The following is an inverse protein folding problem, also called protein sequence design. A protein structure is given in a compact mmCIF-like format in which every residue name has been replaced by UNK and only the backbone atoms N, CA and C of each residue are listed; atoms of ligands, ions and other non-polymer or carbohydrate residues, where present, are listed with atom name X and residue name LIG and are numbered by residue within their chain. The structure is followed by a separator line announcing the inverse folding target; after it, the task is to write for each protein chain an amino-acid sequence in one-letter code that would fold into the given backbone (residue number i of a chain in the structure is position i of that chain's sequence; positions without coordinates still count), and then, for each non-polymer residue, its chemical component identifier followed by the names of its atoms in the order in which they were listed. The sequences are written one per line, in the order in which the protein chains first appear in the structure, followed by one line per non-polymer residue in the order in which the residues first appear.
data_IF_018390842735
#
_entry.id   IF_018390842735
#
_cell.length_a   1.000
_cell.length_b   1.000
_cell.length_c   1.000
_cell.angle_alpha   90.00
_cell.angle_beta   90.00
_cell.angle_gamma   90.00
#
_symmetry.space_group_name_H-M   'P 1'
#
loop_
_entity.id
_entity.type
_entity.pdbx_description
1 polymer ?
#
# COMPACT_ATOMS: atom_id res chain seq x y z
N UNK A 1 -62.50 -32.20 3.98
CA UNK A 1 -61.21 -30.87 3.94
C UNK A 1 -60.48 -30.51 3.21
N UNK A 2 -60.04 -29.41 2.44
CA UNK A 2 -59.22 -29.21 1.24
C UNK A 2 -58.10 -27.76 1.99
N UNK A 3 -56.97 -28.43 1.70
CA UNK A 3 -56.15 -27.32 2.02
C UNK A 3 -55.44 -26.76 0.92
N UNK A 4 -55.41 -25.89 0.85
CA UNK A 4 -55.00 -24.97 -0.71
C UNK A 4 -53.61 -24.35 -0.41
N UNK A 5 -52.71 -24.84 -1.27
CA UNK A 5 -51.35 -24.48 -0.76
C UNK A 5 -50.58 -23.53 -2.14
N UNK A 6 -50.89 -22.19 -1.47
CA UNK A 6 -50.35 -21.26 -2.43
C UNK A 6 -49.14 -20.78 -2.33
N UNK A 7 -47.61 -21.60 -3.12
CA UNK A 7 -46.78 -21.38 -3.13
C UNK A 7 -46.16 -19.95 -4.24
N UNK A 8 -45.66 -18.63 -3.09
CA UNK A 8 -45.24 -17.94 -3.84
C UNK A 8 -43.43 -17.43 -4.02
N UNK A 9 -43.91 -17.92 -5.35
CA UNK A 9 -42.05 -18.39 -5.88
C UNK A 9 -41.80 -16.23 -6.03
N UNK A 10 -40.93 -16.31 -5.26
CA UNK A 10 -40.39 -14.00 -4.77
C UNK A 10 -39.18 -14.60 -5.35
N UNK A 11 -39.07 -14.06 -6.93
CA UNK A 11 -37.48 -14.06 -7.80
C UNK A 11 -37.09 -13.05 -6.73
N UNK A 12 -35.91 -13.30 -6.77
CA UNK A 12 -34.70 -11.96 -6.20
C UNK A 12 -33.57 -11.32 -7.34
N UNK A 13 -33.83 -10.61 -7.67
CA UNK A 13 -32.83 -9.43 -8.67
C UNK A 13 -31.66 -9.28 -7.85
N UNK A 14 -30.78 -9.82 -8.16
CA UNK A 14 -29.25 -9.66 -7.57
C UNK A 14 -28.86 -8.36 -8.62
N UNK A 15 -28.85 -7.14 -8.14
CA UNK A 15 -28.17 -6.37 -8.91
C UNK A 15 -26.69 -6.07 -8.28
N UNK A 16 -25.45 -6.77 -9.56
CA UNK A 16 -24.28 -6.05 -9.87
C UNK A 16 -23.79 -4.74 -9.66
N UNK A 17 -23.64 -4.17 -8.45
CA UNK A 17 -23.10 -3.31 -8.55
C UNK A 17 -21.74 -3.31 -8.98
N UNK A 18 -21.22 -2.78 -10.40
CA UNK A 18 -19.81 -2.69 -10.87
C UNK A 18 -19.62 -1.39 -10.33
N UNK A 19 -18.59 -1.29 -9.19
CA UNK A 19 -17.84 0.02 -8.60
C UNK A 19 -16.86 -0.23 -9.79
N UNK A 20 -16.20 1.16 -10.21
CA UNK A 20 -15.11 1.46 -11.08
C UNK A 20 -13.90 1.41 -10.27
N UNK A 21 -13.59 0.45 -9.92
CA UNK A 21 -11.74 0.12 -9.50
C UNK A 21 -10.85 0.50 -10.91
N UNK A 22 -10.32 1.80 -9.79
CA UNK A 22 -8.86 2.41 -10.22
C UNK A 22 -8.28 1.62 -10.71
N UNK A 23 -7.54 1.71 -11.95
CA UNK A 23 -5.91 0.77 -12.46
C UNK A 23 -5.23 1.12 -11.73
N UNK A 24 -4.21 -0.41 -11.28
CA UNK A 24 -3.14 0.21 -10.12
C UNK A 24 -2.30 -0.95 -11.17
N UNK A 25 -1.47 -0.25 -10.84
CA UNK A 25 0.25 -0.94 -11.56
C UNK A 25 0.80 -1.71 -10.50
N UNK A 26 1.41 -2.40 -10.01
CA UNK A 26 2.13 -3.26 -8.62
C UNK A 26 3.32 -4.10 -9.36
N UNK A 27 4.61 -3.19 -8.85
CA UNK A 27 5.80 -3.39 -9.29
C UNK A 27 6.79 -4.74 -8.34
N UNK A 28 6.90 -5.50 -8.45
CA UNK A 28 7.98 -6.40 -7.37
C UNK A 28 9.76 -5.85 -7.64
N UNK A 29 10.08 -5.46 -6.46
CA UNK A 29 11.65 -4.90 -6.60
C UNK A 29 12.35 -6.85 -7.26
N UNK A 30 12.85 -6.28 -8.21
CA UNK A 30 14.01 -7.59 -8.39
C UNK A 30 14.95 -7.30 -8.48
N UNK A 31 15.96 -8.15 -8.52
CA UNK A 31 17.59 -8.50 -8.03
C UNK A 31 17.94 -7.84 -6.64
N UNK A 32 17.22 -8.27 -5.65
CA UNK A 32 17.48 -8.42 -3.70
C UNK A 32 17.41 -9.97 -3.55
N UNK A 33 18.14 -9.97 -2.45
CA UNK A 33 18.25 -10.86 -1.76
C UNK A 33 16.71 -11.26 -1.26
N UNK A 34 16.16 -12.28 -1.41
CA UNK A 34 14.26 -12.53 -0.60
C UNK A 34 14.59 -12.47 0.77
N UNK A 35 14.30 -10.96 1.30
CA UNK A 35 14.02 -10.84 2.74
C UNK A 35 12.70 -11.12 3.15
N UNK A 36 11.98 -12.21 3.37
CA UNK A 36 11.07 -12.59 3.65
C UNK A 36 10.33 -12.22 4.88
N UNK A 37 9.77 -10.86 5.00
CA UNK A 37 9.40 -9.85 6.32
C UNK A 37 7.60 -9.95 6.33
N UNK A 38 7.06 -10.41 6.85
CA UNK A 38 5.62 -9.82 6.68
C UNK A 38 5.70 -8.46 7.41
N UNK A 39 4.95 -7.31 6.21
CA UNK A 39 5.24 -5.95 6.71
C UNK A 39 3.66 -5.85 7.00
N UNK A 40 2.75 -7.02 6.76
CA UNK A 40 1.15 -6.37 6.28
C UNK A 40 0.55 -5.59 7.88
N UNK A 41 1.21 -6.08 9.21
CA UNK A 41 0.70 -5.43 10.33
C UNK A 41 0.79 -3.93 10.52
N UNK A 42 2.03 -3.30 10.00
CA UNK A 42 2.43 -2.20 9.76
C UNK A 42 1.61 -1.31 8.75
N UNK A 43 1.11 -1.37 7.81
CA UNK A 43 0.73 -1.21 6.49
C UNK A 43 -0.42 -0.03 7.06
N UNK A 44 -1.42 -0.67 7.82
CA UNK A 44 -2.06 0.30 8.48
C UNK A 44 -2.21 1.64 9.60
N UNK A 45 -0.89 1.65 10.34
CA UNK A 45 -0.41 2.38 11.13
C UNK A 45 0.46 3.14 10.19
N UNK A 46 1.40 2.98 8.74
CA UNK A 46 2.25 3.30 8.00
C UNK A 46 0.83 5.11 7.55
N UNK A 47 -0.15 3.93 6.78
CA UNK A 47 -1.21 4.45 5.90
C UNK A 47 -1.82 5.65 6.81
N UNK A 48 -2.39 5.57 8.26
CA UNK A 48 -2.88 6.08 8.89
C UNK A 48 -2.05 7.49 9.01
N UNK A 49 -0.75 7.32 8.95
CA UNK A 49 0.17 8.50 9.91
C UNK A 49 0.72 9.27 8.41
N UNK A 50 0.52 8.86 7.22
CA UNK A 50 0.26 9.96 6.04
C UNK A 50 -0.94 10.75 5.51
N UNK A 51 -1.91 9.97 6.20
CA UNK A 51 -3.49 11.12 5.54
C UNK A 51 -3.50 12.45 6.59
N UNK A 52 -2.40 12.95 7.14
CA UNK A 52 -2.18 14.31 7.73
C UNK A 52 -1.02 14.56 7.00
N UNK A 53 -0.12 13.79 6.33
CA UNK A 53 1.09 14.46 5.83
C UNK A 53 0.93 14.96 4.65
N UNK A 54 1.09 16.34 4.11
CA UNK A 54 1.31 17.31 3.20
C UNK A 54 2.06 17.16 2.66
N UNK A 55 2.15 16.51 1.24
CA UNK A 55 3.76 16.54 0.78
C UNK A 55 3.74 17.70 -0.55
N UNK A 56 5.39 18.21 -0.36
CA UNK A 56 4.55 19.00 -1.62
C UNK A 56 5.63 17.83 -3.37
N UNK A 57 5.33 18.41 -4.17
CA UNK A 57 6.21 17.24 -5.56
C UNK A 57 7.42 17.17 -5.05
N UNK A 58 7.48 15.81 -5.41
CA UNK A 58 8.75 15.25 -5.56
C UNK A 58 9.64 14.80 -4.08
N UNK A 59 8.43 14.97 -3.02
CA UNK A 59 8.88 15.05 -1.29
C UNK A 59 8.30 12.96 -1.42
N UNK A 60 9.29 12.73 -0.29
CA UNK A 60 8.67 11.29 0.15
C UNK A 60 8.66 10.94 1.65
N UNK A 61 7.83 11.01 1.69
CA UNK A 61 7.88 10.27 3.53
C UNK A 61 7.84 9.06 3.43
N UNK A 62 8.36 9.03 4.74
CA UNK A 62 9.16 7.56 5.10
C UNK A 62 8.79 6.86 6.43
N UNK A 63 8.54 5.48 6.72
CA UNK A 63 8.89 4.94 7.65
C UNK A 63 9.46 3.91 8.12
N UNK A 64 10.10 2.77 9.28
CA UNK A 64 10.64 1.62 9.32
C UNK A 64 9.78 1.73 10.98
N UNK A 65 9.46 -0.15 10.67
CA UNK A 65 8.99 -0.92 11.73
C UNK A 65 10.03 -2.17 12.02
N UNK A 66 10.37 -2.46 12.93
CA UNK A 66 11.31 -3.21 13.32
C UNK A 66 10.41 -4.53 13.25
N UNK A 67 10.97 -5.42 12.84
CA UNK A 67 10.47 -7.19 13.05
C UNK A 67 11.38 -7.93 14.05
N UNK A 68 10.65 -8.75 14.54
CA UNK A 68 11.56 -9.84 15.09
C UNK A 68 12.64 -10.30 14.46
N UNK A 69 13.43 -10.79 14.92
CA UNK A 69 14.64 -11.67 14.13
C UNK A 69 15.78 -10.95 13.36
N UNK A 70 15.86 -9.45 13.50
CA UNK A 70 16.63 -8.27 13.15
C UNK A 70 16.21 -8.25 11.73
N UNK A 71 14.98 -8.14 11.26
CA UNK A 71 14.04 -7.77 10.19
C UNK A 71 13.62 -6.74 10.28
N UNK A 72 13.26 -5.77 9.43
CA UNK A 72 12.40 -3.92 9.03
C UNK A 72 11.59 -4.25 8.06
N UNK A 73 10.74 -3.92 7.89
CA UNK A 73 9.72 -2.56 7.00
C UNK A 73 9.56 -1.80 6.65
N UNK A 74 10.43 -0.83 6.00
CA UNK A 74 10.64 0.65 4.98
C UNK A 74 9.52 0.97 4.30
N UNK A 75 8.65 1.33 4.37
CA UNK A 75 7.75 2.27 3.86
C UNK A 75 7.91 3.27 3.49
N UNK A 76 7.64 3.64 1.92
CA UNK A 76 7.74 5.11 1.47
C UNK A 76 6.07 5.66 0.92
N UNK A 77 5.71 6.42 0.71
CA UNK A 77 5.12 7.20 -0.22
C UNK A 77 5.84 8.30 -0.77
N UNK A 78 5.70 8.60 -2.20
CA UNK A 78 6.06 9.33 -3.24
C UNK A 78 5.33 10.68 -3.71
N UNK A 79 5.36 11.39 -3.40
CA UNK A 79 4.19 12.29 -4.46
C UNK A 79 4.93 12.72 -5.73
N UNK A 80 4.71 11.99 -6.74
CA UNK A 80 4.69 11.73 -8.10
C UNK A 80 4.71 12.72 -8.85
N UNK A 81 3.34 13.27 -8.45
CA UNK A 81 2.34 14.76 -9.09
C UNK A 81 3.26 16.24 -9.42
N UNK A 82 2.51 17.05 -9.53
CA UNK A 82 3.20 18.27 -10.02
C UNK A 82 2.90 19.22 -8.77
N UNK A 83 1.89 19.12 -7.80
CA UNK A 83 0.99 19.66 -7.11
C UNK A 83 1.24 19.26 -5.97
N UNK A 84 1.55 20.07 -4.39
CA UNK A 84 1.28 19.88 -3.31
C UNK A 84 -0.18 19.21 -2.84
N UNK A 85 0.11 17.89 -2.52
CA UNK A 85 -1.03 17.31 -1.90
C UNK A 85 -0.77 15.74 -0.89
N UNK A 86 -1.97 15.38 -0.37
CA UNK A 86 -1.93 14.82 0.72
C UNK A 86 -2.01 12.92 0.38
N UNK A 87 -1.22 11.68 0.55
CA UNK A 87 -2.00 10.75 0.28
C UNK A 87 -3.43 9.77 0.47
N UNK A 88 -4.23 9.24 0.16
CA UNK A 88 -5.05 8.71 0.38
C UNK A 88 -5.16 7.64 0.87
N UNK A 89 -5.26 7.20 2.25
CA UNK A 89 -5.03 6.33 3.27
C UNK A 89 -5.86 5.26 2.53
N UNK A 90 -6.94 5.17 2.04
CA UNK A 90 -7.39 4.10 1.33
C UNK A 90 -6.43 3.71 0.61
N UNK A 91 -6.40 3.94 -0.63
CA UNK A 91 -5.29 4.03 -1.16
C UNK A 91 -3.74 3.26 -1.13
N UNK A 92 -3.44 3.75 -0.39
CA UNK A 92 -2.17 3.34 0.54
C UNK A 92 -2.29 1.61 0.76
N UNK A 93 -3.55 1.84 1.33
CA UNK A 93 -3.53 0.68 2.10
C UNK A 93 -3.76 -0.68 1.28
N UNK A 94 -4.78 -0.46 0.14
CA UNK A 94 -5.22 -1.76 -0.67
C UNK A 94 -4.08 -1.43 -1.48
N UNK A 95 -3.76 -0.41 -2.04
CA UNK A 95 -1.81 -0.83 -2.98
C UNK A 95 -0.87 -1.64 -2.13
N UNK A 96 -0.80 -1.08 -0.14
CA UNK A 96 0.60 -2.07 -0.08
C UNK A 96 0.13 -3.49 0.68
N UNK A 97 -1.73 -3.73 0.86
CA UNK A 97 -1.75 -4.51 0.85
C UNK A 97 -1.78 -5.72 -0.27
N UNK A 98 -1.50 -5.00 -1.93
CA UNK A 98 -1.51 -5.58 -3.37
C UNK A 98 0.03 -6.02 -3.47
N UNK A 99 0.53 -5.30 -2.91
CA UNK A 99 2.25 -5.37 -3.42
C UNK A 99 2.75 -6.69 -2.21
N UNK A 100 2.33 -6.80 -0.57
CA UNK A 100 2.22 -7.84 0.21
C UNK A 100 2.07 -8.94 0.13
N UNK A 101 1.04 -8.90 -0.92
CA UNK A 101 0.62 -10.60 -1.65
C UNK A 101 1.27 -10.81 -2.50
N UNK A 102 1.50 -9.60 -3.40
CA UNK A 102 2.09 -10.28 -4.78
C UNK A 102 3.56 -10.15 -4.75
N UNK A 103 4.07 -9.56 -3.80
CA UNK A 103 5.82 -9.42 -3.91
C UNK A 103 5.97 -9.84 -2.37
N UNK A 104 5.85 -10.58 -2.14
CA UNK A 104 5.96 -10.68 -0.57
C UNK A 104 7.46 -11.16 0.02
N UNK A 105 8.33 -11.39 -0.97
CA UNK A 105 9.54 -12.21 -0.96
C UNK A 105 10.51 -11.02 -0.93
N UNK A 106 10.34 -10.09 -1.81
CA UNK A 106 11.22 -8.34 -2.01
C UNK A 106 10.51 -7.43 -1.49
N UNK A 107 9.41 -7.38 -1.52
CA UNK A 107 8.46 -6.05 -1.65
C UNK A 107 8.20 -5.22 -2.82
N UNK A 108 8.26 -4.32 -2.94
CA UNK A 108 7.87 -3.38 -4.29
C UNK A 108 7.22 -2.12 -4.01
N UNK A 109 6.38 -1.77 -5.17
CA UNK A 109 5.44 -0.82 -5.12
C UNK A 109 4.06 -0.49 -6.11
N UNK A 110 3.39 -0.04 -5.75
CA UNK A 110 1.90 0.54 -6.67
C UNK A 110 1.61 1.77 -6.94
N UNK A 111 1.06 2.06 -7.75
CA UNK A 111 0.67 3.43 -8.19
C UNK A 111 -0.54 3.15 -8.68
N UNK A 112 -1.42 4.13 -8.58
CA UNK A 112 -3.14 3.73 -9.07
C UNK A 112 -3.19 5.32 -10.31
N UNK A 113 -3.45 4.93 -11.67
CA UNK A 113 -4.11 5.59 -12.28
C UNK A 113 -4.81 6.62 -12.21
N UNK A 114 -4.39 7.73 -12.56
CA UNK A 114 -4.11 9.35 -12.91
C UNK A 114 -4.33 9.53 -10.93
N UNK A 115 -3.37 9.76 -10.38
CA UNK A 115 -3.20 9.71 -8.71
C UNK A 115 -1.52 10.07 -8.60
N UNK A 116 -1.65 10.56 -7.77
CA UNK A 116 -0.09 11.32 -7.86
C UNK A 116 1.07 10.73 -6.81
N UNK A 117 0.36 9.88 -6.59
CA UNK A 117 1.01 9.11 -5.27
C UNK A 117 1.57 7.44 -5.52
N UNK A 118 2.96 7.42 -5.45
CA UNK A 118 3.51 5.76 -5.16
C UNK A 118 3.40 5.39 -4.26
N UNK A 119 3.53 4.29 -3.76
CA UNK A 119 3.19 3.63 -2.27
C UNK A 119 4.56 2.65 -2.34
N UNK A 120 5.34 2.48 -1.37
CA UNK A 120 6.54 1.05 -1.22
C UNK A 120 6.36 0.85 -0.25
N UNK A 121 6.98 -0.68 -0.29
CA UNK A 121 6.92 -1.27 1.21
C UNK A 121 8.02 -2.74 0.36
N UNK A 122 9.20 -2.15 1.46
CA UNK A 122 10.66 -2.78 1.32
C UNK A 122 10.63 -3.61 2.28
N UNK A 123 11.14 -5.01 2.48
CA UNK A 123 11.07 -5.82 3.33
C UNK A 123 13.03 -6.21 3.40
N UNK A 124 13.63 -5.34 4.76
CA UNK A 124 14.89 -5.42 5.18
C UNK A 124 15.67 -6.22 5.87
N UNK A 125 16.98 -6.87 5.52
CA UNK A 125 17.45 -6.87 6.62
C UNK A 125 17.94 -5.91 8.13
N UNK A 126 18.17 -6.16 8.90
CA UNK A 126 19.16 -5.17 9.93
C UNK A 126 17.13 -4.56 10.63
N UNK A 127 18.32 -3.94 11.96
CA UNK A 127 17.17 -2.54 12.95
C UNK A 127 16.68 -1.39 11.72
N UNK A 128 15.66 -0.73 12.03
CA UNK A 128 15.59 0.81 11.46
C UNK A 128 16.53 1.44 12.40
N UNK A 129 17.59 2.38 11.55
CA UNK A 129 18.35 2.99 11.84
C UNK A 129 17.88 4.17 12.64
N UNK A 130 17.50 5.07 13.23
CA UNK A 130 17.39 6.75 13.31
C UNK A 130 18.02 7.15 12.85
N UNK A 131 18.29 7.36 11.87
CA UNK A 131 19.11 8.83 10.84
C UNK A 131 18.30 9.49 11.59
N UNK A 132 19.53 10.66 12.45
CA UNK A 132 19.63 12.08 12.77
C UNK A 132 18.44 13.00 11.58
N UNK A 133 17.77 13.58 12.29
CA UNK A 133 16.69 14.29 11.36
C UNK A 133 17.43 15.57 10.51
N UNK A 134 18.34 15.39 9.55
CA UNK A 134 18.94 16.24 8.63
C UNK A 134 18.54 15.54 6.95
N UNK A 135 17.23 16.34 6.60
CA UNK A 135 16.41 16.27 4.77
C UNK A 135 17.60 15.28 4.63
N UNK A 136 17.16 13.97 4.53
CA UNK A 136 18.05 12.90 2.93
C UNK A 136 16.92 13.00 2.08
N UNK A 137 17.20 14.11 0.94
CA UNK A 137 16.84 13.50 -0.21
C UNK A 137 17.22 12.42 -0.54
N UNK A 138 16.71 11.60 -0.75
CA UNK A 138 16.80 10.27 -0.99
C UNK A 138 17.67 9.90 -2.83
N UNK A 139 19.04 9.96 -2.44
CA UNK A 139 19.90 10.15 -3.95
C UNK A 139 19.12 8.82 -4.71
N UNK A 140 18.29 9.21 -5.87
CA UNK A 140 17.74 7.89 -6.80
C UNK A 140 18.91 7.16 -7.40
N UNK A 141 19.71 6.59 -7.05
CA UNK A 141 21.18 6.33 -7.20
C UNK A 141 21.48 4.65 -6.39
N UNK A 142 20.09 3.50 -6.45
CA UNK A 142 20.89 2.42 -6.38
C UNK A 142 19.67 1.22 -6.83
N UNK A 143 19.45 1.91 -8.13
CA UNK A 143 18.80 0.47 -9.35
C UNK A 143 19.63 0.95 -10.25
#
# INVERSE_FOLDING_TARGET
MMFNSRSLLTSAIISVLFTPVLSQTVGCFGNVPETVADCSSFIGTFCASLGVDVMAPQDTASRCFNLPNGLRCDFFAFNSGGTTDSPSVGNCATGLSLVNQGCAQNGGQVNFAGLPFVFFLDPNTGPCVVIPTGNIKLNQSAI
#
